data_IF_468300906429
#
_entry.id   IF_468300906429
#
_cell.length_a   1.000
_cell.length_b   1.000
_cell.length_c   1.000
_cell.angle_alpha   90.00
_cell.angle_beta   90.00
_cell.angle_gamma   90.00
#
_symmetry.space_group_name_H-M   'P 1'
#
loop_
_entity.id
_entity.type
_entity.pdbx_description
1 polymer ?
#
# COMPACT_ATOMS: atom_id res chain seq x y z
N UNK A 1 -13.63 2.02 2.16
CA UNK A 1 -13.07 1.60 3.13
C UNK A 1 -12.22 3.10 3.40
N UNK A 2 -12.14 3.81 4.15
CA UNK A 2 -11.29 5.31 4.09
C UNK A 2 -9.58 4.73 4.97
N UNK A 3 -8.73 5.19 4.07
CA UNK A 3 -7.41 4.56 4.43
C UNK A 3 -6.59 5.72 4.80
N UNK A 4 -6.21 6.23 6.09
CA UNK A 4 -5.32 7.53 6.38
C UNK A 4 -3.87 7.44 5.92
N UNK A 5 -3.58 8.98 5.50
CA UNK A 5 -2.31 8.47 4.58
C UNK A 5 -1.39 9.15 5.68
N UNK A 6 -0.15 9.17 5.48
CA UNK A 6 1.11 9.68 6.16
C UNK A 6 1.15 9.52 7.74
N UNK A 7 0.50 7.87 7.81
CA UNK A 7 0.44 7.56 9.62
C UNK A 7 0.95 6.02 9.28
N UNK A 8 1.69 6.02 10.88
CA UNK A 8 2.73 4.82 11.10
C UNK A 8 1.57 3.56 10.73
N UNK A 9 2.08 2.98 10.15
CA UNK A 9 1.66 1.62 9.65
C UNK A 9 2.50 0.18 10.47
N UNK A 10 1.75 -0.78 11.33
CA UNK A 10 2.37 -1.42 12.35
C UNK A 10 1.93 -2.90 11.70
N UNK A 11 2.82 -3.74 12.16
CA UNK A 11 2.68 -5.21 11.68
C UNK A 11 2.48 -5.82 13.17
N UNK A 12 2.15 -7.56 13.45
CA UNK A 12 2.27 -8.05 14.37
C UNK A 12 3.01 -7.70 15.39
N UNK A 13 3.99 -7.44 14.85
CA UNK A 13 5.94 -7.09 15.45
C UNK A 13 6.49 -5.96 16.00
N UNK A 14 5.45 -4.61 15.01
CA UNK A 14 6.07 -3.76 15.52
C UNK A 14 5.60 -2.85 14.28
N UNK A 15 6.50 -1.41 14.35
CA UNK A 15 6.39 -0.74 13.29
C UNK A 15 6.73 -0.92 11.75
N UNK A 16 6.00 -0.92 10.68
CA UNK A 16 7.30 -1.24 9.31
C UNK A 16 7.36 -0.04 8.59
N UNK A 17 6.60 1.12 8.34
CA UNK A 17 6.69 1.96 7.75
C UNK A 17 5.12 2.68 7.59
N UNK A 18 5.32 4.07 7.07
CA UNK A 18 4.36 5.02 6.74
C UNK A 18 3.28 4.91 5.26
N UNK A 19 2.18 4.78 5.19
CA UNK A 19 1.40 4.94 4.88
C UNK A 19 1.53 6.29 3.93
N UNK A 20 1.91 5.97 2.31
CA UNK A 20 1.86 7.16 1.24
C UNK A 20 0.83 7.71 0.66
N UNK A 21 0.03 6.58 -0.08
CA UNK A 21 -1.15 6.56 -0.77
C UNK A 21 -1.93 5.16 -1.19
N UNK A 22 -3.13 5.34 -1.96
CA UNK A 22 -3.72 4.63 -1.98
C UNK A 22 -3.82 4.20 -3.41
N UNK A 23 -4.23 2.82 -3.67
CA UNK A 23 -4.56 2.51 -5.47
C UNK A 23 -6.23 1.56 -5.32
N UNK A 24 -6.90 2.51 -6.59
CA UNK A 24 -8.20 2.25 -6.28
C UNK A 24 -8.28 1.12 -7.94
N UNK A 25 -9.50 0.69 -7.88
CA UNK A 25 -10.01 0.23 -9.19
C UNK A 25 -10.51 1.03 -9.89
N UNK A 26 -10.24 1.98 -10.84
CA UNK A 26 -11.08 3.12 -12.02
C UNK A 26 -12.42 2.55 -12.09
N UNK A 27 -12.29 0.91 -12.22
CA UNK A 27 -14.07 0.78 -12.38
C UNK A 27 -14.68 0.85 -11.04
N UNK A 28 -14.33 0.03 -10.43
CA UNK A 28 -15.26 -0.31 -9.09
C UNK A 28 -15.01 0.86 -8.28
N UNK A 29 -14.22 1.56 -8.13
CA UNK A 29 -13.90 2.90 -7.33
C UNK A 29 -13.54 2.41 -5.73
N UNK A 30 -13.01 0.88 -6.21
CA UNK A 30 -12.56 0.65 -4.70
C UNK A 30 -11.04 0.28 -4.53
N UNK A 31 -10.55 0.79 -2.84
CA UNK A 31 -9.34 0.94 -2.95
C UNK A 31 -9.00 -0.45 -2.89
N UNK A 32 -7.98 -0.92 -3.57
CA UNK A 32 -7.62 -2.23 -3.30
C UNK A 32 -6.02 -2.56 -2.54
N UNK A 33 -5.35 -1.97 -2.89
CA UNK A 33 -4.70 -1.53 -2.26
C UNK A 33 -3.99 -0.31 -1.43
N UNK A 34 -3.08 -0.12 -0.39
CA UNK A 34 -2.22 0.94 -0.41
C UNK A 34 -0.77 0.64 -0.25
N UNK A 35 -0.04 2.01 0.12
CA UNK A 35 1.62 1.82 -0.55
C UNK A 35 1.85 2.32 0.86
N UNK A 36 3.29 1.90 1.17
CA UNK A 36 3.53 1.71 2.88
C UNK A 36 5.58 2.24 2.56
N UNK A 37 5.51 3.21 2.67
CA UNK A 37 7.02 3.52 2.38
C UNK A 37 7.83 2.84 3.92
N UNK A 38 9.07 2.12 3.63
CA UNK A 38 9.58 1.39 4.81
C UNK A 38 10.00 2.12 5.81
N UNK A 39 10.19 1.44 6.81
CA UNK A 39 10.69 2.46 8.13
C UNK A 39 11.88 2.91 7.75
N UNK A 40 12.48 1.58 7.74
CA UNK A 40 14.06 1.81 6.96
C UNK A 40 14.90 2.60 6.23
N UNK A 41 14.01 1.94 5.16
CA UNK A 41 14.85 2.80 3.79
C UNK A 41 13.35 3.26 3.07
N UNK A 42 13.00 4.49 3.02
CA UNK A 42 11.55 4.85 2.56
C UNK A 42 11.64 4.96 1.33
N UNK A 43 12.75 4.87 0.27
CA UNK A 43 13.05 4.44 -0.70
C UNK A 43 12.21 3.01 -1.84
N UNK A 44 12.28 2.31 -0.65
CA UNK A 44 11.25 1.06 -1.11
C UNK A 44 9.75 1.33 -0.26
N UNK A 45 8.85 1.23 -1.25
CA UNK A 45 7.62 1.52 -1.06
C UNK A 45 6.62 0.19 -1.24
N UNK A 46 6.66 -0.20 -1.05
CA UNK A 46 5.30 -1.55 -0.46
C UNK A 46 3.69 -1.57 -1.04
N UNK A 47 3.04 -2.72 -1.63
CA UNK A 47 2.53 -2.48 -2.34
C UNK A 47 1.43 -3.17 -1.48
N UNK A 48 0.32 -2.53 -0.95
CA UNK A 48 0.23 -3.46 0.60
C UNK A 48 -1.62 -4.19 0.52
N UNK A 49 -1.96 -5.02 0.13
CA UNK A 49 -3.24 -5.33 -0.27
C UNK A 49 -4.16 -5.31 0.98
N UNK A 50 -5.30 -4.21 0.82
CA UNK A 50 -6.41 -3.89 1.92
C UNK A 50 -6.75 -5.11 3.01
N UNK A 51 -6.81 -6.40 2.38
CA UNK A 51 -7.27 -7.56 3.33
C UNK A 51 -6.14 -7.65 4.60
N UNK A 52 -5.07 -7.11 4.22
CA UNK A 52 -3.81 -7.30 5.59
C UNK A 52 -4.45 -6.58 6.23
N UNK A 53 -5.35 -5.40 6.14
CA UNK A 53 -5.47 -4.51 6.88
C UNK A 53 -6.78 -5.20 8.09
N UNK A 54 -6.03 -5.23 9.70
CA UNK A 54 -6.46 -5.81 11.08
C UNK A 54 -7.75 -4.42 11.20
N UNK A 55 -7.18 -3.42 11.65
CA UNK A 55 -7.36 -2.30 12.50
C UNK A 55 -6.83 -0.91 11.53
N UNK A 56 -7.69 0.03 11.56
CA UNK A 56 -7.82 1.42 10.92
C UNK A 56 -8.42 2.63 12.20
N UNK A 57 -7.00 3.48 12.62
CA UNK A 57 -7.73 4.91 13.58
C UNK A 57 -7.32 5.73 12.81
N UNK A 58 -7.28 7.01 12.90
CA UNK A 58 -7.08 8.23 11.85
C UNK A 58 -5.02 8.09 11.79
N UNK A 59 -4.68 8.19 13.01
CA UNK A 59 -3.56 8.10 13.44
C UNK A 59 -2.79 6.76 12.95
N UNK A 60 -3.09 5.40 13.08
CA UNK A 60 -2.55 4.33 12.77
C UNK A 60 -3.12 3.30 11.68
N UNK A 61 -2.36 2.64 11.48
CA UNK A 61 -2.92 1.27 11.10
C UNK A 61 -2.17 0.47 11.26
N UNK A 62 -2.94 -0.87 11.22
CA UNK A 62 -2.28 -1.75 12.24
C UNK A 62 -2.78 -3.44 11.05
N UNK A 63 -1.75 -3.96 10.47
CA UNK A 63 -1.70 -5.02 9.12
C UNK A 63 -1.75 -6.43 10.35
N UNK A 64 -2.93 -7.11 9.86
CA UNK A 64 -2.53 -8.52 10.55
C UNK A 64 -1.41 -9.53 9.79
N UNK A 65 -0.51 -8.81 9.99
CA UNK A 65 0.39 -9.40 9.23
C UNK A 65 2.08 -9.83 10.08
N UNK A 66 2.83 -10.65 9.69
CA UNK A 66 4.84 -10.20 10.62
C UNK A 66 5.62 -9.50 9.54
N UNK A 67 6.31 -8.77 10.32
CA UNK A 67 7.04 -7.66 9.05
C UNK A 67 7.70 -9.21 8.17
N UNK A 68 8.33 -9.68 8.45
CA UNK A 68 8.41 -10.83 7.27
C UNK A 68 8.08 -10.65 6.37
N UNK A 69 6.42 -10.94 6.74
CA UNK A 69 5.32 -11.21 5.23
C UNK A 69 5.25 -9.71 4.57
N UNK A 70 5.59 -9.26 5.61
CA UNK A 70 5.77 -7.15 5.10
C UNK A 70 6.29 -7.29 3.87
N UNK A 71 7.35 -7.87 4.42
CA UNK A 71 8.93 -7.69 3.80
C UNK A 71 8.85 -8.47 2.06
N UNK A 72 7.54 -9.05 2.16
CA UNK A 72 7.75 -10.11 1.21
C UNK A 72 6.43 -9.39 0.02
N UNK A 73 5.74 -8.29 0.22
CA UNK A 73 4.63 -7.60 -0.53
C UNK A 73 5.13 -6.86 -1.41
N UNK A 74 4.83 -6.43 -2.45
CA UNK A 74 4.95 -6.02 -3.64
C UNK A 74 5.67 -4.77 -3.79
N UNK A 75 6.86 -4.85 -4.33
CA UNK A 75 7.40 -3.25 -4.44
C UNK A 75 6.76 -2.23 -5.41
N UNK A 76 5.77 -1.22 -5.20
CA UNK A 76 5.69 -0.50 -6.25
C UNK A 76 6.14 -0.32 -7.35
N UNK A 77 7.44 0.37 -7.57
CA UNK A 77 8.22 0.41 -8.81
C UNK A 77 7.94 -0.89 -9.28
N UNK A 78 8.20 -1.72 -9.15
CA UNK A 78 8.00 -3.64 -9.90
C UNK A 78 6.88 -3.58 -10.29
N UNK A 79 5.41 -3.28 -9.50
CA UNK A 79 4.24 -2.94 -10.08
C UNK A 79 3.93 -2.48 -10.62
N UNK A 80 4.18 -1.38 -11.12
CA UNK A 80 4.53 0.13 -12.39
C UNK A 80 5.21 -0.83 -13.58
N UNK A 81 6.64 -1.23 -13.58
CA UNK A 81 6.91 -1.84 -14.68
C UNK A 81 6.63 -3.13 -15.07
N UNK A 82 5.65 -3.80 -14.85
CA UNK A 82 5.29 -5.35 -14.93
C UNK A 82 3.89 -4.38 -15.92
N UNK A 83 3.68 -3.86 -16.91
CA UNK A 83 2.45 -4.02 -17.20
C UNK A 83 1.76 -5.05 -18.18
N UNK A 84 2.64 -5.99 -18.30
CA UNK A 84 1.89 -7.26 -19.18
C UNK A 84 1.07 -8.00 -17.91
N UNK A 85 0.97 -7.60 -16.62
CA UNK A 85 -0.21 -8.77 -16.43
C UNK A 85 -1.79 -7.55 -16.18
N UNK A 86 -1.84 -6.81 -17.26
CA UNK A 86 -3.11 -6.25 -17.76
C UNK A 86 -3.49 -5.33 -16.20
N UNK A 87 -3.53 -5.83 -15.13
CA UNK A 87 -4.11 -5.04 -14.08
C UNK A 87 -3.53 -3.33 -13.76
N UNK A 88 -2.11 -2.82 -14.05
CA UNK A 88 -2.16 -1.71 -14.01
C UNK A 88 -2.99 -0.74 -14.40
N UNK A 89 -3.81 -1.30 -15.51
CA UNK A 89 -4.15 -0.34 -16.80
C UNK A 89 -5.58 -0.13 -16.16
N UNK A 90 -5.97 -0.95 -15.16
CA UNK A 90 -7.02 -0.82 -14.15
C UNK A 90 -7.24 0.27 -13.09
N UNK A 91 -5.59 0.37 -12.50
CA UNK A 91 -5.61 1.08 -11.30
C UNK A 91 -5.22 2.63 -11.11
N UNK A 92 -5.94 3.04 -10.50
CA UNK A 92 -5.44 4.53 -10.57
C UNK A 92 -4.32 5.05 -8.86
N UNK A 93 -3.66 5.94 -9.12
CA UNK A 93 -2.43 5.46 -8.04
C UNK A 93 -2.71 7.37 -7.01
N UNK A 94 -3.51 7.06 -6.14
CA UNK A 94 -3.85 8.32 -5.62
C UNK A 94 -2.64 8.95 -5.36
N UNK A 95 -1.83 9.77 -5.84
CA UNK A 95 -0.32 10.46 -5.65
C UNK A 95 -0.57 12.04 -5.73
N UNK A 96 -1.67 12.51 -6.78
CA UNK A 96 -1.70 13.57 -7.01
C UNK A 96 -0.68 13.48 -8.61
N UNK A 97 -0.28 12.53 -9.47
CA UNK A 97 0.41 12.31 -10.32
C UNK A 97 -0.45 11.33 -10.82
N UNK A 98 0.08 11.87 -12.29
CA UNK A 98 -1.19 10.71 -13.29
C UNK A 98 0.11 9.85 -13.81
N UNK A 99 0.36 8.72 -13.75
CA UNK A 99 0.82 8.53 -14.30
C UNK A 99 0.47 7.01 -15.47
N UNK A 100 0.67 6.53 -15.88
CA UNK A 100 0.39 5.70 -17.00
C UNK A 100 -0.89 5.62 -16.85
#
# INVERSE_FOLDING_TARGET
>A
MKIPLSVDVYCIDGLVGRSITTISNPITKEVTHFVVAELQNPHIKRLVPVELIKTVTPQVIHLNCSAKEFAKTEQLEKFLLHPTNGHITHLVLKMGQVWV
#
